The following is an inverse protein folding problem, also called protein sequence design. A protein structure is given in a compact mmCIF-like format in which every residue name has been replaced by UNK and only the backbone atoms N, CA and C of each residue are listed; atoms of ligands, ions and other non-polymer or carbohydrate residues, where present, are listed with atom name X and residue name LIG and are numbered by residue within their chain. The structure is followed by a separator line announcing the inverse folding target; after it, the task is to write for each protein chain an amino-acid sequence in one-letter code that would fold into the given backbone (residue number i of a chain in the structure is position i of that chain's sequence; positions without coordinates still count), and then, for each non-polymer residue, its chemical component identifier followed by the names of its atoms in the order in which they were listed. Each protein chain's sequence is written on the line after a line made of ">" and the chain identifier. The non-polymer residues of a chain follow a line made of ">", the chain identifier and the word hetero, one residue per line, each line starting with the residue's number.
data_IF_545059664281
#
_entry.id   IF_545059664281
#
_cell.length_a   1.000
_cell.length_b   1.000
_cell.length_c   1.000
_cell.angle_alpha   90.00
_cell.angle_beta   90.00
_cell.angle_gamma   90.00
#
_symmetry.space_group_name_H-M   'P 1'
#
loop_
_entity.id
_entity.type
_entity.pdbx_description
1 polymer ?
#
# COMPACT_ATOMS: atom_id res chain seq x y z
N UNK A 1 -9.43 11.28 16.23
CA UNK A 1 -9.64 9.59 15.75
C UNK A 1 -8.32 9.55 14.75
N UNK A 2 -6.98 8.34 15.34
CA UNK A 2 -6.03 8.36 14.38
C UNK A 2 -6.32 7.61 13.11
N UNK A 3 -5.85 8.02 11.94
CA UNK A 3 -6.15 8.01 10.50
C UNK A 3 -6.58 5.83 10.54
N UNK A 4 -5.73 5.31 11.41
CA UNK A 4 -5.57 3.71 11.37
C UNK A 4 -6.97 2.97 11.79
N UNK A 5 -7.71 3.79 12.56
CA UNK A 5 -8.63 3.59 13.59
C UNK A 5 -9.84 4.29 12.44
N UNK A 6 -9.89 5.23 11.99
CA UNK A 6 -10.64 5.68 10.88
C UNK A 6 -10.89 4.40 9.62
N UNK A 7 -9.53 4.11 8.95
CA UNK A 7 -9.56 2.85 8.33
C UNK A 7 -10.54 1.68 8.52
N UNK A 8 -9.73 1.24 9.42
CA UNK A 8 -10.78 0.19 9.99
C UNK A 8 -12.24 0.05 10.53
N UNK A 9 -12.54 1.42 10.78
CA UNK A 9 -13.98 1.32 11.04
C UNK A 9 -14.67 1.70 9.32
N UNK A 10 -13.84 2.01 8.51
CA UNK A 10 -14.71 2.65 7.31
C UNK A 10 -14.53 1.16 6.54
N UNK A 11 -13.38 0.21 6.70
CA UNK A 11 -13.44 -1.04 6.34
C UNK A 11 -15.01 -1.92 6.56
N UNK A 12 -14.86 -1.93 8.02
CA UNK A 12 -15.99 -2.62 8.33
C UNK A 12 -17.25 -1.82 8.23
N UNK A 13 -17.83 -0.56 7.99
CA UNK A 13 -18.97 -0.14 7.13
C UNK A 13 -18.98 -0.22 5.70
N UNK A 14 -17.78 -0.75 5.11
CA UNK A 14 -18.25 -1.24 3.76
C UNK A 14 -17.94 -2.26 3.45
N UNK A 15 -18.33 -3.17 4.22
CA UNK A 15 -18.61 -4.75 4.58
C UNK A 15 -19.47 -4.95 5.10
N UNK A 16 -20.59 -3.98 4.99
CA UNK A 16 -22.00 -4.47 5.68
C UNK A 16 -23.08 -3.83 5.15
N UNK A 17 -22.12 -3.05 3.45
CA UNK A 17 -23.25 -1.33 3.43
C UNK A 17 -22.84 -1.22 1.43
N UNK A 18 -21.49 -1.49 1.53
CA UNK A 18 -20.95 -1.49 0.46
C UNK A 18 -20.54 -2.18 -0.79
N UNK A 19 -20.03 -1.58 -1.99
CA UNK A 19 -19.78 -2.80 -3.01
C UNK A 19 -18.39 -2.94 -3.43
N UNK A 20 -17.40 -1.54 -2.83
CA UNK A 20 -16.23 -1.84 -3.05
C UNK A 20 -15.43 -0.54 -2.08
N UNK A 21 -14.40 0.02 -2.11
CA UNK A 21 -13.78 0.96 -1.23
C UNK A 21 -13.04 2.05 -2.15
N UNK A 22 -13.05 3.10 -2.03
CA UNK A 22 -11.83 3.88 -2.70
C UNK A 22 -11.07 4.99 -1.76
N UNK A 23 -9.88 4.45 -1.85
CA UNK A 23 -9.07 5.39 -0.73
C UNK A 23 -8.30 6.64 -1.73
N UNK A 24 -8.84 7.28 -1.18
CA UNK A 24 -8.40 8.93 -2.33
C UNK A 24 -8.36 9.52 -1.05
N UNK A 25 -7.24 10.79 -1.53
CA UNK A 25 -6.88 12.16 -0.33
C UNK A 25 -7.08 13.10 -1.48
N UNK A 26 -8.08 14.43 -0.76
CA UNK A 26 -8.41 15.71 -1.37
C UNK A 26 -7.16 16.70 -1.03
N UNK A 27 -5.99 16.36 -0.13
CA UNK A 27 -4.92 17.46 0.05
C UNK A 27 -4.05 17.31 -1.01
N UNK A 28 -3.00 17.96 -0.80
CA UNK A 28 -1.77 17.87 -1.24
C UNK A 28 -0.87 16.35 -2.09
N UNK A 29 -1.04 15.48 -1.51
CA UNK A 29 -0.58 14.68 -1.45
C UNK A 29 -1.33 12.94 -0.87
N UNK A 30 -0.88 11.84 -1.25
CA UNK A 30 -1.48 10.86 -0.92
C UNK A 30 -1.13 10.21 0.65
N UNK A 31 -0.67 10.28 0.96
CA UNK A 31 0.59 9.79 1.91
C UNK A 31 1.92 9.52 2.36
N UNK A 32 2.30 10.35 3.17
CA UNK A 32 3.54 10.26 3.55
C UNK A 32 4.18 9.40 4.62
N UNK A 33 3.03 8.17 5.41
CA UNK A 33 3.28 7.02 5.79
C UNK A 33 3.15 7.11 7.39
N UNK A 34 3.66 6.66 8.14
CA UNK A 34 3.43 6.72 9.66
C UNK A 34 3.68 8.41 10.18
N UNK A 35 3.11 8.19 11.28
CA UNK A 35 4.26 9.47 11.66
C UNK A 35 4.79 9.17 12.60
N UNK A 36 6.25 8.81 12.15
CA UNK A 36 7.71 8.97 12.86
C UNK A 36 7.71 9.51 14.56
N UNK A 37 7.35 10.88 14.42
CA UNK A 37 7.66 11.72 15.86
C UNK A 37 6.52 11.08 17.08
N UNK A 38 5.63 10.61 16.47
CA UNK A 38 5.04 9.74 18.09
C UNK A 38 5.55 8.44 18.19
N UNK A 39 6.36 7.65 17.18
CA UNK A 39 7.10 6.45 17.84
C UNK A 39 8.37 6.32 18.03
N UNK A 40 8.84 8.00 18.16
CA UNK A 40 10.03 8.39 18.06
C UNK A 40 10.10 8.73 19.89
N UNK A 41 8.98 9.54 19.90
CA UNK A 41 8.49 10.04 21.22
C UNK A 41 7.91 8.90 22.12
N UNK A 42 7.30 7.78 21.94
CA UNK A 42 7.01 6.97 22.20
C UNK A 42 8.37 5.85 23.17
N UNK A 43 8.98 5.49 22.23
CA UNK A 43 10.33 5.04 22.20
C UNK A 43 11.01 5.88 23.20
N UNK A 44 11.20 7.30 23.43
CA UNK A 44 12.34 8.01 23.86
C UNK A 44 11.73 8.08 25.60
N UNK A 45 10.53 7.72 26.03
CA UNK A 45 9.49 7.79 26.94
C UNK A 45 9.76 6.16 27.59
N UNK A 46 10.83 5.34 26.88
CA UNK A 46 11.04 3.91 27.05
C UNK A 46 9.23 2.83 27.05
N UNK A 47 8.65 3.54 26.08
CA UNK A 47 7.50 3.05 25.73
C UNK A 47 7.62 1.86 24.91
N UNK A 48 8.44 0.94 25.00
CA UNK A 48 8.62 0.08 23.32
C UNK A 48 7.46 -0.66 22.99
N UNK A 49 6.59 -1.17 24.28
CA UNK A 49 5.89 -2.33 24.29
C UNK A 49 4.70 -1.58 23.54
N UNK A 50 3.92 -0.47 23.82
CA UNK A 50 3.02 0.23 23.09
C UNK A 50 2.93 1.02 21.76
N UNK A 51 4.33 1.44 21.36
CA UNK A 51 4.76 1.35 19.39
C UNK A 51 4.58 0.01 19.40
N UNK A 52 4.59 -1.18 19.81
CA UNK A 52 4.55 -2.05 18.77
C UNK A 52 3.13 -2.81 18.94
N UNK A 53 2.36 -2.15 19.65
CA UNK A 53 0.73 -2.54 19.75
C UNK A 53 0.39 -1.81 19.13
N UNK A 54 0.41 -0.31 19.49
CA UNK A 54 -0.48 0.81 18.85
C UNK A 54 -0.18 1.60 17.50
N UNK A 55 1.06 1.23 16.85
CA UNK A 55 1.59 1.12 15.58
C UNK A 55 1.96 0.18 14.91
N UNK A 56 2.62 -0.56 15.02
CA UNK A 56 3.34 -1.92 14.29
C UNK A 56 1.94 -2.68 13.83
N UNK A 57 1.39 -3.43 15.32
CA UNK A 57 0.52 -4.22 15.03
C UNK A 57 -0.82 -3.88 14.73
N UNK A 58 -1.36 -2.88 15.22
CA UNK A 58 -2.50 -2.09 14.31
C UNK A 58 -1.96 -2.14 13.10
N UNK A 59 -1.20 -1.79 12.55
CA UNK A 59 -0.84 -1.50 11.03
C UNK A 59 -1.05 -2.34 10.59
N UNK A 60 -0.54 -3.49 11.07
CA UNK A 60 -0.47 -4.90 10.34
C UNK A 60 -1.94 -5.13 10.39
N UNK A 61 -2.60 -5.28 11.50
CA UNK A 61 -4.15 -5.81 11.05
C UNK A 61 -4.78 -5.10 10.28
N UNK A 62 -4.78 -4.00 10.31
CA UNK A 62 -5.84 -3.13 9.55
C UNK A 62 -5.08 -3.12 7.73
N UNK A 63 -3.92 -3.46 7.96
CA UNK A 63 -3.43 -3.91 6.41
C UNK A 63 -3.57 -4.95 5.86
N UNK A 64 -3.70 -5.57 6.98
CA UNK A 64 -4.25 -7.16 6.44
C UNK A 64 -5.71 -7.31 6.03
N UNK A 65 -6.35 -6.98 6.39
CA UNK A 65 -8.08 -6.66 6.64
C UNK A 65 -8.31 -5.74 5.04
N UNK A 66 -7.98 -4.71 5.17
CA UNK A 66 -7.93 -4.34 3.64
C UNK A 66 -7.77 -5.50 2.34
N UNK A 67 -6.68 -5.93 2.69
CA UNK A 67 -6.14 -6.97 1.09
C UNK A 67 -6.86 -8.15 1.30
N UNK A 68 -7.57 -8.08 2.71
CA UNK A 68 -8.38 -9.67 2.54
C UNK A 68 -9.87 -9.56 3.03
N UNK A 69 -10.53 -8.20 2.23
CA UNK A 69 -11.90 -7.45 2.42
C UNK A 69 -12.31 -8.49 1.91
N UNK A 70 -13.92 -8.68 1.62
CA UNK A 70 -14.81 -9.44 0.61
C UNK A 70 -15.14 -8.17 -0.70
N UNK A 71 -14.92 -7.40 -0.28
CA UNK A 71 -15.39 -6.23 -1.23
C UNK A 71 -13.27 -5.81 -2.18
N UNK A 72 -13.67 -5.38 -3.53
CA UNK A 72 -12.15 -4.93 -4.23
C UNK A 72 -12.30 -3.23 -3.49
N UNK A 73 -11.12 -2.59 -3.25
CA UNK A 73 -10.23 -1.91 -2.62
C UNK A 73 -9.68 -0.89 -3.56
N UNK A 74 -9.76 -0.26 -4.24
CA UNK A 74 -8.76 1.06 -5.17
C UNK A 74 -8.29 1.76 -4.36
N UNK A 75 -6.81 2.06 -4.65
CA UNK A 75 -6.45 3.18 -4.38
C UNK A 75 -6.11 3.94 -5.48
N UNK A 76 -6.29 5.27 -5.32
CA UNK A 76 -6.06 6.48 -5.99
C UNK A 76 -5.09 7.70 -5.63
N UNK A 77 -3.60 6.81 -5.71
CA UNK A 77 -3.00 8.04 -5.56
C UNK A 77 -2.11 8.88 -6.67
N UNK A 78 -1.95 10.00 -6.09
CA UNK A 78 -1.29 11.19 -6.34
C UNK A 78 0.37 12.12 -5.95
N UNK A 79 0.63 12.62 -6.09
CA UNK A 79 2.16 13.13 -5.70
C UNK A 79 2.53 12.33 -5.05
N UNK A 80 2.77 12.48 -3.63
CA UNK A 80 3.39 11.36 -2.49
C UNK A 80 2.66 10.06 -2.11
N UNK A 81 3.23 9.03 -2.63
CA UNK A 81 2.64 7.90 -1.45
C UNK A 81 3.75 6.64 -1.35
N UNK A 82 4.35 7.33 -0.18
CA UNK A 82 5.76 6.41 0.65
C UNK A 82 5.41 6.03 1.46
N UNK A 83 6.31 4.83 2.33
CA UNK A 83 6.21 4.11 3.62
C UNK A 83 5.26 3.97 3.44
N UNK A 84 4.04 4.02 4.33
CA UNK A 84 3.16 3.05 4.98
C UNK A 84 1.99 3.80 3.89
N UNK A 85 1.88 5.12 3.12
CA UNK A 85 1.25 4.97 1.80
C UNK A 85 1.33 4.00 0.56
N UNK A 86 2.63 3.64 0.57
CA UNK A 86 3.32 2.59 -0.53
C UNK A 86 2.70 1.44 -0.50
N UNK A 87 2.97 1.16 1.39
CA UNK A 87 2.51 -0.83 2.05
C UNK A 87 0.82 -0.27 1.23
N UNK A 88 0.30 0.84 1.88
CA UNK A 88 -1.18 0.96 1.51
C UNK A 88 -2.05 0.65 0.10
N UNK A 89 -1.41 1.27 -1.02
CA UNK A 89 -1.30 0.84 -2.33
C UNK A 89 -0.65 -1.07 -2.82
N UNK A 90 -0.02 -1.45 -2.13
CA UNK A 90 0.62 -3.29 -2.08
C UNK A 90 -0.89 -3.84 -1.45
N UNK A 91 -1.37 -3.07 -0.87
CA UNK A 91 -2.28 -4.17 -0.24
C UNK A 91 -3.53 -4.02 -0.91
N UNK A 92 -3.75 -2.81 -2.02
CA UNK A 92 -4.75 -2.80 -2.54
C UNK A 92 -5.00 -3.35 -3.85
N UNK A 93 -6.40 -3.91 -4.33
CA UNK A 93 -6.51 -4.42 -4.78
C UNK A 93 -6.18 -4.21 -6.39
N UNK A 94 -6.48 -2.78 -6.47
CA UNK A 94 -6.33 -2.36 -7.87
C UNK A 94 -5.81 -0.90 -7.26
N UNK A 95 -5.13 -0.15 -8.07
CA UNK A 95 -4.34 0.86 -8.19
C UNK A 95 -4.39 1.98 -8.95
N UNK A 96 -5.14 3.03 -9.62
CA UNK A 96 -5.50 4.06 -10.42
C UNK A 96 -4.64 4.98 -9.88
N UNK A 97 -2.98 5.36 -10.21
CA UNK A 97 -2.88 6.49 -10.14
C UNK A 97 -2.87 7.39 -10.92
N UNK A 98 -2.40 8.94 -10.38
CA UNK A 98 -1.94 9.79 -11.09
C UNK A 98 -0.48 9.78 -11.80
N UNK A 99 -0.33 9.91 -13.16
CA UNK A 99 0.79 10.09 -13.30
C UNK A 99 1.83 10.34 -13.09
N UNK A 100 1.88 11.80 -12.18
CA UNK A 100 2.70 12.14 -11.45
C UNK A 100 2.74 11.97 -9.72
N UNK A 101 2.93 10.05 -9.48
CA UNK A 101 2.89 9.39 -8.24
C UNK A 101 4.28 9.10 -8.06
N UNK A 102 4.81 9.38 -6.93
CA UNK A 102 6.29 9.64 -6.14
C UNK A 102 5.80 7.76 -5.16
N UNK A 103 5.81 7.19 -5.42
CA UNK A 103 5.91 5.81 -4.89
C UNK A 103 6.99 4.67 -4.36
N UNK A 104 6.91 4.20 -3.24
CA UNK A 104 8.54 3.86 -2.69
C UNK A 104 8.01 3.25 -1.32
N UNK A 105 9.23 2.38 -1.16
CA UNK A 105 9.34 2.33 0.39
C UNK A 105 10.52 3.07 1.15
N UNK A 106 10.18 4.03 1.76
CA UNK A 106 11.76 4.78 2.57
C UNK A 106 12.08 4.75 3.64
N UNK A 107 11.10 3.67 4.26
CA UNK A 107 11.89 3.52 5.78
C UNK A 107 13.11 3.01 6.28
N UNK A 108 14.27 2.37 4.91
CA UNK A 108 15.51 2.26 5.03
C UNK A 108 15.94 3.44 5.43
N UNK A 109 15.45 4.52 4.18
CA UNK A 109 16.41 5.89 4.34
C UNK A 109 16.48 6.50 6.21
N UNK A 110 15.73 5.99 7.07
CA UNK A 110 15.25 6.16 8.23
C UNK A 110 15.51 5.50 9.11
N UNK A 111 16.87 4.44 8.98
CA UNK A 111 17.41 3.34 9.50
C UNK A 111 16.05 2.23 10.41
N UNK A 112 15.08 2.11 9.77
CA UNK A 112 14.05 1.17 10.16
C UNK A 112 13.26 0.38 8.61
N UNK A 113 12.44 -0.47 8.85
CA UNK A 113 11.91 -1.34 7.69
C UNK A 113 10.32 -1.27 7.73
N UNK A 114 9.69 -1.40 6.40
CA UNK A 114 8.43 -1.47 5.96
C UNK A 114 7.76 -2.60 7.07
N UNK A 115 6.78 -1.96 7.95
CA UNK A 115 6.63 -2.77 9.04
C UNK A 115 5.14 -3.18 8.99
N UNK A 116 4.26 -2.57 7.93
CA UNK A 116 2.91 -3.02 7.88
C UNK A 116 3.03 -4.07 6.88
N UNK A 117 3.87 -4.33 6.43
CA UNK A 117 3.65 -5.58 5.42
C UNK A 117 4.18 -5.48 3.93
N UNK A 118 4.91 -4.08 3.73
CA UNK A 118 5.49 -3.76 2.58
C UNK A 118 6.56 -4.51 2.13
N UNK A 119 7.55 -5.31 3.03
CA UNK A 119 8.41 -6.42 2.42
C UNK A 119 8.00 -7.44 2.31
N UNK A 120 6.56 -8.49 2.51
CA UNK A 120 6.47 -9.19 2.32
C UNK A 120 5.60 -9.27 1.02
N UNK A 121 4.80 -8.02 0.71
CA UNK A 121 3.88 -7.66 -0.37
C UNK A 121 4.69 -7.51 -1.69
N UNK A 122 5.83 -6.75 -1.59
CA UNK A 122 6.74 -6.68 -2.57
C UNK A 122 7.44 -8.23 -2.98
N UNK A 123 7.90 -8.42 -1.58
CA UNK A 123 8.42 -10.28 -2.33
C UNK A 123 7.72 -10.85 -2.95
N UNK A 124 6.01 -10.87 -2.53
CA UNK A 124 5.31 -11.64 -3.01
C UNK A 124 4.79 -11.43 -4.32
N UNK A 125 4.85 -10.05 -4.88
CA UNK A 125 5.04 -9.65 -5.81
C UNK A 125 5.86 -10.10 -6.99
N UNK A 126 7.06 -10.15 -6.99
CA UNK A 126 8.48 -10.44 -7.70
C UNK A 126 8.12 -12.14 -7.74
N UNK A 127 8.39 -12.63 -6.27
CA UNK A 127 7.72 -14.38 -6.92
C UNK A 127 6.88 -14.87 -7.55
N UNK A 128 5.95 -13.60 -8.06
CA UNK A 128 4.81 -14.33 -8.94
C UNK A 128 5.10 -13.51 -10.28
N UNK A 129 6.02 -13.06 -10.65
CA UNK A 129 6.55 -12.04 -12.09
C UNK A 129 7.08 -13.08 -12.66
N UNK A 130 6.73 -13.80 -13.77
CA UNK A 130 7.04 -14.76 -14.45
C UNK A 130 8.15 -14.07 -15.57
N UNK A 131 8.60 -12.84 -15.56
CA UNK A 131 9.44 -11.99 -16.19
C UNK A 131 11.10 -12.48 -15.48
N UNK A 132 10.56 -13.01 -13.90
CA UNK A 132 12.29 -13.05 -13.27
C UNK A 132 12.47 -14.35 -13.56
N UNK A 133 14.09 -14.43 -13.22
CA UNK A 133 14.58 -15.83 -13.64
C UNK A 133 13.76 -16.84 -12.49
N UNK A 134 13.55 -17.96 -12.73
CA UNK A 134 13.22 -18.71 -11.67
C UNK A 134 14.23 -19.16 -10.38
N UNK A 135 13.18 -19.26 -9.59
CA UNK A 135 14.28 -19.20 -8.03
C UNK A 135 13.95 -18.32 -6.84
N UNK A 136 14.17 -17.90 -5.92
CA UNK A 136 13.85 -17.47 -4.51
C UNK A 136 14.67 -16.24 -5.13
N UNK A 137 16.40 -16.56 -5.07
CA UNK A 137 16.83 -15.24 -5.03
C UNK A 137 17.04 -14.11 -5.75
N UNK A 138 16.27 -13.93 -7.33
CA UNK A 138 16.03 -12.77 -8.15
C UNK A 138 15.43 -12.41 -7.38
N UNK A 139 14.09 -12.53 -6.96
CA UNK A 139 12.99 -11.82 -6.29
C UNK A 139 13.53 -11.12 -5.00
N UNK A 140 14.35 -11.88 -3.88
CA UNK A 140 15.30 -11.52 -2.53
C UNK A 140 15.75 -10.53 -2.97
N UNK A 141 16.37 -10.90 -3.72
CA UNK A 141 17.63 -9.20 -4.26
C UNK A 141 16.89 -8.29 -5.08
N UNK A 142 16.30 -8.26 -5.88
CA UNK A 142 15.28 -7.17 -6.64
C UNK A 142 14.29 -6.59 -5.32
N UNK A 143 13.75 -7.13 -4.14
CA UNK A 143 12.71 -6.50 -3.13
C UNK A 143 14.00 -5.63 -2.43
N UNK A 144 15.08 -6.74 -1.71
CA UNK A 144 16.05 -6.05 -1.03
C UNK A 144 16.65 -4.99 -1.58
N UNK A 145 17.00 -4.96 -2.76
CA UNK A 145 17.46 -3.30 -3.84
C UNK A 145 16.37 -2.54 -3.31
N UNK A 146 15.46 -2.68 -3.57
CA UNK A 146 14.65 -1.38 -3.96
C UNK A 146 14.59 -1.09 -2.46
N UNK A 147 13.95 -2.07 -1.11
CA UNK A 147 14.07 -1.08 0.05
C UNK A 147 15.63 -0.48 0.83
N UNK A 148 16.59 -1.92 0.72
CA UNK A 148 17.58 -1.10 1.17
C UNK A 148 17.86 0.07 0.69
N UNK A 149 17.71 1.02 -0.36
CA UNK A 149 17.88 2.03 -1.13
C UNK A 149 17.12 3.08 -1.13
N UNK A 150 16.02 2.65 -0.68
CA UNK A 150 14.99 3.52 -0.30
C UNK A 150 14.67 4.33 -1.49
N UNK A 151 14.06 3.45 -2.30
CA UNK A 151 13.96 3.64 -4.39
C UNK A 151 12.72 4.27 -4.39
N UNK A 152 12.50 5.62 -4.37
CA UNK A 152 11.47 5.74 -4.88
C UNK A 152 11.13 6.15 -6.30
N UNK A 153 10.06 5.86 -7.02
CA UNK A 153 9.38 6.25 -8.20
C UNK A 153 9.51 8.02 -8.60
N UNK A 154 9.35 8.52 -9.77
CA UNK A 154 9.09 9.28 -10.14
C UNK A 154 8.13 9.65 -10.80
N UNK A 155 7.58 8.58 -11.04
CA UNK A 155 6.04 8.65 -11.95
C UNK A 155 5.25 6.94 -11.57
N UNK A 156 4.06 7.53 -12.24
CA UNK A 156 3.29 6.11 -12.28
C UNK A 156 3.73 4.80 -13.17
N UNK A 157 4.49 5.70 -14.34
CA UNK A 157 5.05 5.05 -14.93
C UNK A 157 6.36 4.34 -14.56
N UNK A 158 7.07 4.84 -14.06
CA UNK A 158 8.83 4.19 -13.44
C UNK A 158 7.84 3.66 -12.47
N UNK A 159 6.88 3.68 -11.07
CA UNK A 159 6.04 2.55 -10.32
C UNK A 159 5.81 1.30 -10.44
N UNK A 160 5.21 1.30 -11.79
CA UNK A 160 5.42 0.00 -12.49
C UNK A 160 6.67 -0.89 -12.93
N UNK A 161 7.73 -0.23 -13.57
CA UNK A 161 8.61 -0.75 -13.61
C UNK A 161 9.28 -1.22 -12.41
N UNK A 162 9.16 -0.61 -11.53
CA UNK A 162 10.23 -0.88 -10.29
C UNK A 162 9.13 -2.09 -9.57
N UNK A 163 7.70 -2.11 -10.09
CA UNK A 163 7.14 -3.35 -8.96
C UNK A 163 6.06 -3.07 -7.91
N UNK A 164 6.12 -1.46 -7.73
CA UNK A 164 5.43 -0.86 -7.16
C UNK A 164 3.68 -1.05 -7.20
N UNK A 165 3.37 -0.74 -8.66
CA UNK A 165 2.37 -1.02 -8.90
C UNK A 165 2.72 -2.50 -10.13
N UNK A 166 1.26 -3.08 -10.10
CA UNK A 166 0.98 -3.93 -10.88
C UNK A 166 0.85 -3.39 -12.37
N UNK A 167 1.34 -4.24 -13.61
CA UNK A 167 1.05 -3.92 -15.19
C UNK A 167 -0.30 -3.82 -15.38
N UNK A 168 -1.80 -4.33 -14.51
CA UNK A 168 -2.65 -4.05 -14.65
C UNK A 168 -3.56 -3.17 -13.63
N UNK A 169 -2.63 -2.29 -13.14
CA UNK A 169 -2.97 -1.25 -12.61
C UNK A 169 -3.09 0.20 -13.44
N UNK A 170 -4.07 1.15 -13.24
CA UNK A 170 -4.66 2.10 -13.72
C UNK A 170 -3.61 3.31 -13.66
N UNK A 171 -3.14 3.98 -15.15
CA UNK A 171 -2.93 5.71 -14.98
C UNK A 171 -3.62 6.59 -15.39
N UNK A 172 -4.00 7.32 -15.18
CA UNK A 172 -4.68 8.61 -14.81
C UNK A 172 -3.93 10.07 -15.23
N UNK A 173 -4.32 11.09 -16.58
CA UNK A 173 -2.95 12.02 -16.47
C UNK A 173 -3.50 13.05 -15.80
N UNK A 174 -4.37 13.22 -15.92
CA UNK A 174 -5.88 14.20 -15.45
C UNK A 174 -6.13 14.08 -13.88
N UNK A 175 -5.20 14.95 -12.74
CA UNK A 175 -5.94 14.77 -11.48
C UNK A 175 -7.49 15.07 -11.43
N UNK A 176 -8.25 15.86 -11.78
CA UNK A 176 -9.50 16.32 -11.61
C UNK A 176 -10.56 14.68 -11.99
N UNK A 177 -9.96 13.53 -12.87
CA UNK A 177 -10.25 12.40 -13.78
C UNK A 177 -10.12 11.06 -12.46
N UNK A 178 -9.11 11.62 -11.69
CA UNK A 178 -8.63 10.62 -10.89
C UNK A 178 -9.37 9.80 -10.40
N UNK A 179 -10.16 10.22 -9.32
CA UNK A 179 -11.44 9.61 -8.31
C UNK A 179 -12.40 9.45 -9.36
N UNK A 180 -13.08 9.91 -10.19
CA UNK A 180 -13.93 9.46 -11.63
C UNK A 180 -13.68 8.16 -12.08
N UNK A 181 -12.07 7.60 -12.39
CA UNK A 181 -11.54 6.75 -13.15
C UNK A 181 -11.75 5.72 -11.96
N UNK A 182 -10.86 6.05 -10.54
CA UNK A 182 -11.16 4.77 -9.88
C UNK A 182 -12.13 4.34 -9.70
N UNK A 183 -13.27 5.18 -9.40
CA UNK A 183 -15.42 4.97 -9.34
C UNK A 183 -15.28 4.06 -10.35
N UNK A 184 -14.98 4.11 -11.70
CA UNK A 184 -16.06 3.27 -12.78
C UNK A 184 -14.79 1.72 -12.52
N UNK A 185 -13.41 2.23 -12.58
CA UNK A 185 -12.91 0.64 -12.05
C UNK A 185 -13.52 -0.19 -10.45
N UNK A 186 -14.03 0.54 -9.30
CA UNK A 186 -14.56 0.24 -8.72
C UNK A 186 -16.06 -0.27 -9.03
N UNK A 187 -16.60 0.07 -9.67
CA UNK A 187 -17.45 -0.64 -10.12
C UNK A 187 -17.60 -1.94 -10.75
N UNK A 188 -16.24 -1.32 -11.60
CA UNK A 188 -16.06 -2.83 -12.70
C UNK A 188 -15.84 -3.87 -12.03
N UNK A 189 -14.77 -4.03 -10.88
CA UNK A 189 -14.29 -4.90 -9.99
C UNK A 189 -15.76 -5.88 -8.99
N UNK A 190 -16.23 -4.70 -8.65
CA UNK A 190 -17.54 -4.94 -7.61
C UNK A 190 -18.35 -5.70 -8.14
N UNK A 191 -18.65 -6.13 -9.71
CA UNK A 191 -19.08 -7.31 -10.50
C UNK A 191 -18.56 -8.61 -10.42
N UNK A 192 -17.90 -9.09 -10.12
CA UNK A 192 -17.01 -10.28 -10.10
C UNK A 192 -16.17 -10.51 -9.44
N UNK A 193 -16.28 -9.84 -7.87
CA UNK A 193 -15.07 -9.77 -6.88
C UNK A 193 -15.02 -11.19 -6.31
N UNK A 194 -13.43 -11.58 -6.58
CA UNK A 194 -13.14 -12.64 -5.51
C UNK A 194 -12.49 -12.34 -4.62
N UNK A 195 -12.40 -12.54 -3.34
CA UNK A 195 -10.78 -11.90 -2.62
C UNK A 195 -10.18 -13.19 -2.34
N UNK A 196 -8.80 -12.28 -2.46
CA UNK A 196 -7.52 -13.06 -2.32
C UNK A 196 -7.23 -13.68 -1.13
N UNK A 197 -6.63 -15.11 -1.53
CA UNK A 197 -6.62 -16.09 -0.26
C UNK A 197 -5.49 -16.04 0.45
N UNK A 198 -6.27 -16.01 1.94
CA UNK A 198 -4.57 -15.73 2.69
C UNK A 198 -3.94 -16.94 2.52
N UNK A 199 -2.42 -16.73 2.22
CA UNK A 199 -1.49 -17.31 2.23
C UNK A 199 -1.30 -17.61 3.35
N UNK A 200 -0.92 -19.38 3.60
CA UNK A 200 -0.71 -19.84 5.69
C UNK A 200 0.75 -19.79 5.57
N UNK A 201 1.51 -19.80 4.47
CA UNK A 201 3.31 -19.43 4.74
C UNK A 201 3.52 -18.11 3.67
N UNK A 202 4.62 -17.96 3.54
CA UNK A 202 5.33 -17.20 2.75
C UNK A 202 6.81 -17.79 3.88
#
# INVERSE_FOLDING_TARGET
>A
MNTMEFLNQSIDIVSSSYKAMIIYNDGDLFSAGANLGEALFLGNLGLQSEVDKQILKKGQEVYSKLKYSDFPVISAPFNIAVGGGCEMLLHSNHVQAHIESYVGLTEAALGILPAWGGCKELLSRFMSDEKLPKGPMPSIIKTFELIGKAKVSTSAKEAKKLGYLKSSDGITMNRDRLLYDAKIKAIELSKNFTPPKKCKYI
#
